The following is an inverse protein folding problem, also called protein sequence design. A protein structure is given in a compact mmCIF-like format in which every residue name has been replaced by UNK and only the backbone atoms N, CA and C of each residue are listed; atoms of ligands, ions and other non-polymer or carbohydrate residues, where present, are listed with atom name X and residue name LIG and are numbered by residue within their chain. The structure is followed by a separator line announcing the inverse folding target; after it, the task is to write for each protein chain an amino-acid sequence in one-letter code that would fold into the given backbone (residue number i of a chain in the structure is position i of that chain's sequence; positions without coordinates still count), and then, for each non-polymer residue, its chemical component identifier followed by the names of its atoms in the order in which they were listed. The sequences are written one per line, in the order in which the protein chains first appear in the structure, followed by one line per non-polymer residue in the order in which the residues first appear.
data_IF_752354520261
#
_entry.id   IF_752354520261
#
_cell.length_a   1.000
_cell.length_b   1.000
_cell.length_c   1.000
_cell.angle_alpha   90.00
_cell.angle_beta   90.00
_cell.angle_gamma   90.00
#
_symmetry.space_group_name_H-M   'P 1'
#
loop_
_entity.id
_entity.type
_entity.pdbx_description
1 polymer ?
#
# COMPACT_ATOMS: atom_id res chain seq x y z
N UNK A 1 19.68 15.71 -7.17
CA UNK A 1 19.96 16.31 -5.99
C UNK A 1 21.47 16.86 -5.56
N UNK A 2 21.43 16.26 -4.25
CA UNK A 2 23.09 16.52 -3.73
C UNK A 2 23.11 15.53 -2.50
N UNK A 3 24.47 14.90 -2.42
CA UNK A 3 24.57 14.14 -1.45
C UNK A 3 26.21 14.65 -0.89
N UNK A 4 25.96 14.90 0.78
CA UNK A 4 27.14 15.55 0.99
C UNK A 4 28.34 16.85 0.19
N UNK A 5 27.35 17.60 -0.48
CA UNK A 5 27.46 18.41 -0.94
C UNK A 5 27.88 18.05 -3.01
N UNK A 6 27.88 17.16 -2.87
CA UNK A 6 28.13 17.10 -4.85
C UNK A 6 26.85 16.52 -5.36
N UNK A 7 26.63 16.75 -6.38
CA UNK A 7 25.38 16.71 -7.47
C UNK A 7 25.23 14.78 -7.56
N UNK A 8 24.37 14.74 -7.57
CA UNK A 8 23.87 13.02 -7.66
C UNK A 8 22.82 13.46 -8.54
N UNK A 9 23.39 12.48 -9.84
CA UNK A 9 22.27 12.13 -10.75
C UNK A 9 22.44 10.70 -10.71
N UNK A 10 21.38 9.86 -10.41
CA UNK A 10 21.34 8.71 -10.22
C UNK A 10 20.33 7.92 -10.91
N UNK A 11 20.07 7.55 -11.79
CA UNK A 11 19.57 6.65 -12.44
C UNK A 11 18.91 5.02 -12.41
N UNK A 12 17.71 4.58 -12.19
CA UNK A 12 17.20 3.12 -11.08
C UNK A 12 16.41 2.83 -11.78
N UNK A 13 16.59 2.05 -12.51
CA UNK A 13 14.75 1.22 -13.44
C UNK A 13 14.52 0.01 -11.96
N UNK A 14 13.34 -0.14 -11.86
CA UNK A 14 12.38 -0.13 -11.30
C UNK A 14 11.36 -1.81 -11.92
N UNK A 15 12.49 -3.48 -11.40
CA UNK A 15 11.79 -4.12 -12.41
C UNK A 15 10.62 -5.16 -11.59
N UNK A 16 10.37 -4.88 -10.35
CA UNK A 16 9.73 -5.71 -9.43
C UNK A 16 8.21 -5.84 -9.54
N UNK A 17 7.34 -4.70 -10.08
CA UNK A 17 6.36 -4.44 -10.45
C UNK A 17 6.04 -5.70 -11.83
N UNK A 18 4.86 -6.42 -11.03
CA UNK A 18 4.25 -7.56 -12.02
C UNK A 18 3.16 -7.40 -13.05
N UNK A 19 2.14 -6.85 -11.86
CA UNK A 19 0.91 -6.32 -12.51
C UNK A 19 0.29 -5.17 -11.84
N UNK A 20 -0.59 -4.03 -12.55
CA UNK A 20 -1.14 -2.72 -12.39
C UNK A 20 -2.71 -3.38 -12.94
N UNK A 21 -3.47 -3.31 -11.70
CA UNK A 21 -4.96 -3.02 -11.41
C UNK A 21 -5.62 -1.76 -11.32
N UNK A 22 -6.48 -1.80 -12.11
CA UNK A 22 -7.40 -0.68 -12.05
C UNK A 22 -8.98 -1.02 -11.17
N UNK A 23 -9.07 -0.97 -10.14
CA UNK A 23 -10.26 -1.81 -10.19
C UNK A 23 -11.86 -1.44 -10.27
N UNK A 24 -11.81 -0.07 -11.29
CA UNK A 24 -12.93 0.47 -11.57
C UNK A 24 -13.20 0.35 -13.05
N UNK A 25 -12.31 -0.79 -13.76
CA UNK A 25 -12.79 -1.35 -15.21
C UNK A 25 -13.08 -2.52 -14.73
N UNK A 26 -14.39 -3.07 -15.73
CA UNK A 26 -14.96 -3.79 -15.85
C UNK A 26 -14.10 -5.28 -15.38
N UNK A 27 -14.71 -5.92 -14.39
CA UNK A 27 -13.94 -7.13 -13.71
C UNK A 27 -12.70 -7.21 -13.05
N UNK A 28 -12.33 -6.06 -12.77
CA UNK A 28 -11.05 -5.68 -12.57
C UNK A 28 -11.28 -6.00 -11.15
N UNK A 29 -12.50 -5.76 -10.58
CA UNK A 29 -12.62 -5.72 -9.18
C UNK A 29 -12.06 -7.35 -8.56
N UNK A 30 -12.91 -8.21 -9.59
CA UNK A 30 -12.15 -9.83 -9.01
C UNK A 30 -11.37 -9.92 -9.29
N UNK A 31 -9.97 -9.55 -10.48
CA UNK A 31 -8.56 -9.61 -10.18
C UNK A 31 -8.29 -9.30 -8.10
N UNK A 32 -8.23 -7.67 -8.36
CA UNK A 32 -8.50 -7.44 -7.00
C UNK A 32 -8.40 -8.91 -5.37
N UNK A 33 -9.53 -8.98 -6.03
CA UNK A 33 -10.11 -9.67 -4.66
C UNK A 33 -9.65 -11.16 -5.09
N UNK A 34 -9.11 -11.47 -6.11
CA UNK A 34 -8.11 -12.92 -6.58
C UNK A 34 -6.87 -12.95 -5.88
N UNK A 35 -6.27 -11.95 -5.89
CA UNK A 35 -5.09 -11.79 -5.09
C UNK A 35 -5.45 -11.56 -3.37
N UNK A 36 -6.18 -11.28 -2.86
CA UNK A 36 -6.81 -12.11 -1.67
C UNK A 36 -6.88 -13.23 -1.37
N UNK A 37 -7.14 -13.70 -2.14
CA UNK A 37 -7.13 -15.19 -2.25
C UNK A 37 -5.77 -16.27 -2.56
N UNK A 38 -4.97 -15.42 -2.57
CA UNK A 38 -3.78 -16.05 -3.40
C UNK A 38 -3.15 -16.29 -1.92
N UNK A 39 -2.45 -17.08 -1.79
CA UNK A 39 -1.74 -17.68 -0.40
C UNK A 39 -0.27 -16.88 0.06
N UNK A 40 0.45 -16.66 -1.32
CA UNK A 40 1.48 -15.77 -1.40
C UNK A 40 1.21 -14.21 -1.52
N UNK A 41 -0.05 -13.47 -0.77
CA UNK A 41 -0.28 -12.63 -0.80
C UNK A 41 0.51 -12.41 1.44
N UNK A 42 1.42 -11.26 1.50
CA UNK A 42 2.07 -11.53 2.50
C UNK A 42 1.55 -9.77 3.31
N UNK A 43 1.59 -9.47 2.84
CA UNK A 43 1.40 -7.99 2.62
C UNK A 43 1.12 -6.40 1.70
N UNK A 44 0.35 -5.62 2.23
CA UNK A 44 -0.29 -4.52 1.61
C UNK A 44 0.11 -3.43 2.31
N UNK A 45 0.38 -2.51 1.26
CA UNK A 45 1.26 -1.02 1.31
C UNK A 45 -0.09 -0.30 0.96
N UNK A 46 -0.87 0.65 1.89
CA UNK A 46 -1.59 1.71 1.78
C UNK A 46 -0.48 3.17 1.51
N UNK A 47 -0.46 3.67 0.67
CA UNK A 47 -0.39 4.94 0.03
C UNK A 47 -1.21 6.00 -0.70
N UNK A 48 -2.11 6.19 -0.42
CA UNK A 48 -3.47 7.11 -0.59
C UNK A 48 -2.95 8.24 -0.83
N UNK A 49 -3.93 9.18 -0.11
CA UNK A 49 -3.75 10.54 0.39
C UNK A 49 -4.11 11.02 1.96
N UNK A 50 -4.05 11.86 2.13
CA UNK A 50 -4.35 12.49 3.96
C UNK A 50 -5.75 12.50 4.23
N UNK A 51 -6.76 12.31 3.07
CA UNK A 51 -8.07 12.32 2.92
C UNK A 51 -8.46 10.97 2.58
N UNK A 52 -7.40 10.06 2.18
CA UNK A 52 -7.88 8.79 1.67
C UNK A 52 -7.95 7.84 2.95
N UNK A 53 -7.67 8.08 4.28
CA UNK A 53 -8.02 6.60 5.03
C UNK A 53 -9.32 8.02 5.90
N UNK A 54 -10.41 7.38 5.26
CA UNK A 54 -11.73 8.09 5.54
C UNK A 54 -12.69 7.31 6.23
N UNK A 55 -13.47 7.12 6.88
CA UNK A 55 -15.05 6.76 6.97
C UNK A 55 -16.20 7.60 6.94
N UNK A 56 -16.91 7.11 6.05
CA UNK A 56 -18.12 8.23 6.20
C UNK A 56 -19.17 6.90 5.65
N UNK A 57 -20.26 7.09 6.71
CA UNK A 57 -21.56 6.25 7.07
C UNK A 57 -22.18 6.16 5.68
N UNK A 58 -22.51 5.06 5.43
CA UNK A 58 -23.16 4.74 4.10
C UNK A 58 -22.42 4.98 2.29
N UNK A 59 -21.27 5.44 2.90
CA UNK A 59 -20.74 6.17 1.06
C UNK A 59 -20.71 4.69 0.63
N UNK A 60 -19.99 3.33 1.17
CA UNK A 60 -19.61 2.50 0.49
C UNK A 60 -20.97 1.45 0.79
N UNK A 61 -21.72 0.78 -0.30
CA UNK A 61 -22.19 -0.93 -0.16
C UNK A 61 -21.38 -2.14 0.25
N UNK A 62 -21.42 -3.02 1.10
CA UNK A 62 -20.74 -4.31 0.60
C UNK A 62 -20.70 -5.00 -0.75
N UNK A 63 -21.75 -4.62 -1.04
CA UNK A 63 -22.13 -5.53 -2.64
C UNK A 63 -21.52 -4.48 -3.87
N UNK A 64 -21.15 -3.13 -3.95
CA UNK A 64 -20.53 -2.42 -4.65
C UNK A 64 -19.40 -2.42 -4.90
N UNK A 65 -19.24 -2.40 -6.81
CA UNK A 65 -18.13 -3.29 -7.12
C UNK A 65 -17.52 -1.92 -7.99
N UNK A 66 -16.26 -1.47 -7.63
CA UNK A 66 -15.86 -1.50 -6.05
C UNK A 66 -16.43 -0.84 -5.19
N UNK A 67 -15.93 -0.56 -3.85
CA UNK A 67 -16.51 0.05 -2.96
C UNK A 67 -15.85 1.47 -2.86
N UNK A 68 -16.33 2.45 -2.68
CA UNK A 68 -15.79 3.83 -2.87
C UNK A 68 -14.62 4.27 -2.17
N UNK A 69 -14.46 4.59 -0.99
CA UNK A 69 -13.09 4.56 -0.28
C UNK A 69 -12.30 3.40 0.06
N UNK A 70 -11.15 3.73 0.05
CA UNK A 70 -9.75 3.02 -0.10
C UNK A 70 -10.11 1.85 1.69
N UNK A 71 -10.04 2.46 2.66
CA UNK A 71 -10.38 1.82 3.72
C UNK A 71 -11.67 0.49 3.48
N UNK A 72 -12.74 0.84 3.01
CA UNK A 72 -13.57 0.47 2.41
C UNK A 72 -13.40 -1.17 1.39
N UNK A 73 -12.36 -0.56 0.52
CA UNK A 73 -12.22 -1.64 -0.35
C UNK A 73 -10.99 -2.67 0.52
N UNK A 74 -9.85 -2.19 1.26
CA UNK A 74 -9.37 -2.92 2.21
C UNK A 74 -10.56 -3.81 2.87
N UNK A 75 -11.58 -3.31 3.49
CA UNK A 75 -12.05 -4.47 4.50
C UNK A 75 -13.01 -5.20 3.55
N UNK A 76 -13.38 -4.70 2.57
CA UNK A 76 -13.45 -6.05 1.29
C UNK A 76 -12.28 -7.44 0.94
N UNK A 77 -11.55 -6.98 1.07
CA UNK A 77 -10.19 -7.64 0.40
C UNK A 77 -9.77 -8.58 1.98
N UNK A 78 -9.90 -7.93 2.86
CA UNK A 78 -9.91 -8.61 4.26
C UNK A 78 -10.79 -9.84 4.10
N UNK A 79 -11.60 -9.50 4.29
CA UNK A 79 -13.28 -10.45 4.19
C UNK A 79 -13.35 -10.96 3.23
N UNK A 80 -13.01 -11.46 1.67
CA UNK A 80 -12.47 -11.96 0.71
C UNK A 80 -11.16 -13.19 1.14
N UNK A 81 -10.25 -12.43 2.34
CA UNK A 81 -9.41 -13.37 2.63
C UNK A 81 -9.68 -14.67 3.72
N UNK A 82 -10.12 -13.60 4.77
CA UNK A 82 -11.15 -14.38 5.65
C UNK A 82 -11.88 -15.83 5.08
N UNK A 83 -12.58 -15.74 4.30
CA UNK A 83 -13.47 -16.64 3.80
C UNK A 83 -12.18 -17.46 3.02
N UNK A 84 -11.19 -17.08 2.01
CA UNK A 84 -10.64 -17.78 1.38
C UNK A 84 -10.14 -18.99 2.46
N UNK A 85 -9.59 -18.72 3.38
CA UNK A 85 -8.71 -19.43 4.32
C UNK A 85 -9.38 -19.80 5.42
N UNK A 86 -10.89 -19.81 5.73
CA UNK A 86 -11.89 -19.99 6.74
C UNK A 86 -11.02 -19.20 8.03
N UNK A 87 -10.46 -18.22 7.77
CA UNK A 87 -10.13 -17.04 9.33
C UNK A 87 -8.88 -18.11 9.80
N UNK A 88 -8.24 -18.61 9.43
CA UNK A 88 -6.71 -19.02 9.79
C UNK A 88 -5.81 -17.71 9.87
N UNK A 89 -5.33 -17.83 11.22
CA UNK A 89 -4.92 -16.98 11.88
C UNK A 89 -3.54 -16.28 11.03
N UNK A 90 -2.72 -17.67 10.27
CA UNK A 90 -1.78 -18.02 10.03
C UNK A 90 -1.57 -17.65 8.47
N UNK A 91 -3.08 -16.83 7.77
CA UNK A 91 -3.53 -16.41 6.99
C UNK A 91 -3.39 -14.52 6.69
N UNK A 92 -3.50 -14.12 8.33
CA UNK A 92 -3.16 -12.65 8.40
C UNK A 92 -2.65 -12.12 7.56
N UNK A 93 -2.34 -10.81 7.14
CA UNK A 93 -1.55 -9.82 6.31
C UNK A 93 -0.90 -8.46 7.07
N UNK A 94 0.63 -8.55 6.76
CA UNK A 94 0.93 -7.18 7.29
C UNK A 94 0.39 -5.73 6.74
N UNK A 95 0.02 -5.13 7.08
CA UNK A 95 -0.10 -3.72 6.40
C UNK A 95 0.23 -2.53 7.38
N UNK A 96 0.98 -2.07 6.09
CA UNK A 96 1.85 -0.75 6.14
C UNK A 96 1.08 0.30 5.66
N UNK A 97 0.87 0.99 6.09
CA UNK A 97 0.02 2.51 6.14
C UNK A 97 0.96 3.83 5.23
N UNK A 98 1.23 4.48 4.43
CA UNK A 98 2.54 5.75 4.32
C UNK A 98 1.59 6.48 4.43
N UNK A 99 0.29 7.18 4.46
CA UNK A 99 -0.31 8.27 4.41
C UNK A 99 0.10 9.10 5.22
N UNK A 100 -0.01 10.50 4.62
CA UNK A 100 0.67 11.48 6.03
C UNK A 100 -0.07 12.05 6.84
N UNK A 101 -0.62 10.97 7.77
CA UNK A 101 -1.56 11.12 8.95
C UNK A 101 -1.09 10.13 10.39
N UNK A 102 -1.28 11.22 11.62
CA UNK A 102 -0.52 10.32 12.28
C UNK A 102 -1.13 8.79 12.42
N UNK A 103 -0.48 8.29 13.11
CA UNK A 103 -1.16 7.01 13.48
C UNK A 103 -2.04 6.45 12.55
N UNK A 104 -1.49 6.73 11.32
CA UNK A 104 -2.24 5.88 9.60
C UNK A 104 -2.31 4.80 9.85
N UNK A 105 -1.68 3.95 10.67
CA UNK A 105 -2.46 2.19 10.47
C UNK A 105 -3.51 2.01 11.70
N UNK A 106 -3.54 2.73 12.78
CA UNK A 106 -4.25 2.61 13.65
C UNK A 106 -5.69 3.04 12.78
N UNK A 107 -5.61 4.32 12.26
CA UNK A 107 -6.86 4.62 11.75
C UNK A 107 -7.27 4.16 10.75
N UNK A 108 -6.38 3.58 9.82
CA UNK A 108 -7.09 2.57 9.13
C UNK A 108 -7.77 1.47 9.69
N UNK A 109 -7.15 1.11 10.17
CA UNK A 109 -7.88 -0.51 11.07
C UNK A 109 -9.20 -0.12 11.87
N UNK A 110 -8.84 1.30 12.49
CA UNK A 110 -10.89 1.82 12.84
C UNK A 110 -11.58 1.84 11.60
N UNK A 111 -10.83 2.82 10.58
CA UNK A 111 -12.46 2.84 9.59
C UNK A 111 -12.65 1.63 9.35
N UNK A 112 -11.66 0.23 8.38
CA UNK A 112 -12.01 -1.01 8.58
C UNK A 112 -13.05 -1.75 9.37
N UNK A 113 -12.98 -1.38 10.79
CA UNK A 113 -13.98 -2.03 12.28
C UNK A 113 -14.95 -1.03 11.31
N UNK A 114 -15.23 0.02 11.22
CA UNK A 114 -16.38 0.95 10.85
C UNK A 114 -17.18 0.08 10.01
N UNK A 115 -16.42 -0.43 8.88
CA UNK A 115 -17.34 -0.32 7.69
C UNK A 115 -17.82 -2.29 7.87
N UNK A 116 -16.78 -2.61 8.54
CA UNK A 116 -17.25 -3.89 8.80
C UNK A 116 -18.79 -4.17 9.93
N UNK A 117 -18.51 -3.24 10.50
CA UNK A 117 -20.29 -3.18 11.42
C UNK A 117 -21.15 -2.34 10.91
N UNK A 118 -20.59 -1.44 9.57
CA UNK A 118 -22.51 -0.94 8.55
C UNK A 118 -22.85 -2.10 8.34
N UNK A 119 -21.74 -2.77 7.59
CA UNK A 119 -21.93 -4.07 6.72
C UNK A 119 -22.37 -5.85 7.58
N UNK A 120 -22.75 -5.36 8.62
CA UNK A 120 -23.23 -6.32 9.87
C UNK A 120 -22.54 -7.21 9.32
N UNK A 121 -20.90 -7.48 9.51
CA UNK A 121 -20.23 -8.81 8.62
C UNK A 121 -19.64 -9.62 10.45
N UNK A 122 -19.65 -10.64 10.02
CA UNK A 122 -19.56 -11.51 11.31
C UNK A 122 -18.53 -11.54 12.14
N UNK A 123 -18.78 -11.70 13.35
CA UNK A 123 -17.89 -11.34 14.79
C UNK A 123 -16.50 -11.89 14.91
N UNK A 124 -16.98 -13.09 14.35
CA UNK A 124 -15.17 -14.16 13.74
C UNK A 124 -14.58 -13.35 12.86
N UNK A 125 -15.20 -12.69 11.91
CA UNK A 125 -14.65 -12.04 11.01
C UNK A 125 -13.60 -10.77 11.29
N UNK A 126 -14.34 -10.02 12.25
CA UNK A 126 -14.05 -8.49 12.82
C UNK A 126 -13.28 -8.96 13.80
N UNK A 127 -13.33 -10.37 14.96
CA UNK A 127 -12.34 -10.92 15.25
C UNK A 127 -10.98 -10.92 14.79
N UNK A 128 -10.80 -11.89 13.99
CA UNK A 128 -9.72 -12.49 12.72
C UNK A 128 -9.00 -10.95 12.69
N UNK A 129 -9.33 -10.28 11.98
CA UNK A 129 -9.31 -8.80 11.39
C UNK A 129 -8.73 -8.25 12.33
N UNK A 130 -8.90 -7.82 13.75
CA UNK A 130 -7.97 -7.21 14.50
C UNK A 130 -6.71 -7.95 14.66
N UNK A 131 -7.05 -9.62 14.90
CA UNK A 131 -5.91 -10.02 15.66
C UNK A 131 -5.02 -11.19 15.05
N UNK A 132 -5.05 -11.11 13.59
CA UNK A 132 -4.38 -11.96 12.34
C UNK A 132 -4.06 -10.77 11.92
N UNK A 133 -4.08 -9.63 11.59
CA UNK A 133 -3.19 -8.83 10.84
C UNK A 133 -2.57 -7.68 11.58
N UNK A 134 -1.64 -7.44 10.97
CA UNK A 134 -0.58 -6.25 11.97
C UNK A 134 -0.64 -4.98 11.13
N UNK A 135 -1.41 -4.12 11.39
CA UNK A 135 -1.52 -2.63 10.79
C UNK A 135 -0.40 -1.91 11.31
N UNK A 136 0.27 -1.52 10.91
CA UNK A 136 1.62 -0.61 11.17
C UNK A 136 1.30 0.60 10.47
N UNK A 137 1.19 1.32 12.02
CA UNK A 137 1.94 2.77 11.70
C UNK A 137 2.79 3.01 11.09
N UNK A 138 3.20 3.96 9.53
CA UNK A 138 4.49 3.84 9.09
C UNK A 138 5.00 5.91 8.95
N UNK A 139 6.49 6.51 9.20
CA UNK A 139 6.72 7.75 8.39
C UNK A 139 7.54 7.57 7.55
N UNK A 140 6.97 8.15 6.40
CA UNK A 140 8.07 8.14 4.89
C UNK A 140 8.24 9.16 4.57
N UNK A 141 9.80 9.61 4.67
CA UNK A 141 10.24 10.61 4.57
C UNK A 141 10.47 10.81 3.03
N UNK A 142 10.28 11.08 1.79
CA UNK A 142 11.14 11.35 0.61
C UNK A 142 10.18 12.34 -0.13
N UNK A 143 10.74 13.28 -0.91
CA UNK A 143 10.17 13.92 -1.83
C UNK A 143 10.41 13.18 -3.25
N UNK A 144 9.27 13.66 -3.39
CA UNK A 144 8.93 12.28 -5.08
C UNK A 144 8.33 13.56 -6.02
N UNK A 145 8.52 14.71 -6.78
CA UNK A 145 8.26 15.66 -7.33
C UNK A 145 7.41 15.19 -8.57
N UNK A 146 7.29 14.12 -8.82
CA UNK A 146 6.47 13.60 -9.96
C UNK A 146 7.41 13.23 -11.56
N UNK A 147 6.30 13.03 -12.49
CA UNK A 147 6.71 12.76 -14.43
C UNK A 147 7.10 14.44 -14.56
N UNK A 148 8.81 14.07 -15.13
CA UNK A 148 9.51 15.20 -15.54
C UNK A 148 8.51 15.70 -16.83
N UNK A 149 8.02 16.96 -16.52
CA UNK A 149 7.41 18.03 -16.85
C UNK A 149 7.67 18.56 -18.66
N UNK A 150 8.88 18.78 -18.31
CA UNK A 150 9.88 19.47 -20.16
C UNK A 150 9.53 18.46 -20.63
N UNK A 151 8.99 18.58 -21.86
CA UNK A 151 9.16 16.92 -23.09
C UNK A 151 10.48 16.93 -23.78
N UNK A 152 10.87 18.11 -23.19
CA UNK A 152 12.38 17.64 -24.16
C UNK A 152 13.19 17.20 -23.45
N UNK A 153 13.22 17.42 -21.94
CA UNK A 153 14.19 16.62 -21.10
C UNK A 153 13.40 15.58 -20.76
N UNK A 154 12.25 15.18 -20.82
CA UNK A 154 11.73 13.71 -21.18
C UNK A 154 11.72 12.81 -22.08
N UNK A 155 12.24 13.45 -23.12
CA UNK A 155 12.56 13.07 -24.75
C UNK A 155 13.74 12.88 -24.63
N UNK A 156 14.65 13.54 -23.87
CA UNK A 156 16.10 13.22 -23.86
C UNK A 156 16.61 12.16 -23.32
N UNK A 157 15.83 11.69 -21.77
CA UNK A 157 15.63 10.56 -20.85
C UNK A 157 15.01 9.27 -21.81
N UNK A 158 13.97 9.52 -22.44
CA UNK A 158 13.39 8.55 -23.06
C UNK A 158 15.00 7.67 -24.18
N UNK A 159 14.94 8.83 -24.75
CA UNK A 159 15.99 8.79 -25.76
C UNK A 159 17.35 7.39 -25.48
N UNK A 160 18.05 7.96 -24.26
CA UNK A 160 18.83 7.92 -23.33
C UNK A 160 18.71 6.68 -22.93
N UNK A 161 17.41 6.51 -22.29
CA UNK A 161 16.96 4.87 -22.00
C UNK A 161 16.73 3.89 -22.84
N UNK A 162 16.12 4.04 -24.06
CA UNK A 162 15.78 3.01 -25.37
C UNK A 162 14.64 2.82 -25.51
N UNK A 163 13.49 3.56 -24.92
CA UNK A 163 12.07 2.66 -24.64
C UNK A 163 11.32 4.06 -24.09
N UNK A 164 10.07 3.94 -24.02
CA UNK A 164 8.93 5.34 -23.64
C UNK A 164 9.11 4.68 -22.54
N UNK A 165 8.78 5.47 -21.34
CA UNK A 165 7.76 4.77 -19.37
C UNK A 165 7.58 5.78 -19.46
N UNK A 166 5.98 5.13 -19.28
CA UNK A 166 4.98 6.00 -18.90
C UNK A 166 4.81 6.17 -17.25
N UNK A 167 5.80 5.07 -16.86
CA UNK A 167 6.08 5.43 -15.04
C UNK A 167 7.39 5.99 -14.58
N UNK A 168 7.81 6.97 -15.41
CA UNK A 168 8.76 7.67 -15.17
C UNK A 168 8.87 8.76 -14.30
N UNK A 169 9.70 8.82 -13.15
CA UNK A 169 9.46 9.39 -11.97
C UNK A 169 11.05 9.99 -11.58
N UNK A 170 10.69 11.16 -10.70
CA UNK A 170 12.06 11.51 -10.44
C UNK A 170 11.57 12.18 -9.07
N UNK A 171 12.71 11.28 -7.78
CA UNK A 171 12.68 11.18 -6.52
C UNK A 171 14.04 12.03 -5.88
N UNK A 172 13.91 12.28 -4.85
CA UNK A 172 15.16 12.76 -4.48
C UNK A 172 15.91 11.46 -3.95
N UNK A 173 17.19 11.41 -3.66
CA UNK A 173 17.89 10.67 -3.10
C UNK A 173 17.80 10.21 -1.78
N UNK A 174 17.79 11.03 -1.18
CA UNK A 174 17.08 10.89 0.40
C UNK A 174 15.70 9.87 0.55
N UNK A 175 15.92 9.33 1.73
CA UNK A 175 14.80 8.61 2.04
C UNK A 175 14.40 7.81 3.49
N UNK A 176 13.42 7.71 4.32
CA UNK A 176 14.02 6.71 5.11
C UNK A 176 12.12 6.66 5.35
N UNK A 177 12.18 5.30 5.40
CA UNK A 177 10.82 4.22 6.17
C UNK A 177 10.89 3.81 7.54
N UNK A 178 10.04 5.05 8.61
CA UNK A 178 10.19 4.19 9.90
C UNK A 178 8.73 3.56 9.70
N UNK A 179 8.41 1.92 10.44
CA UNK A 179 7.32 1.01 10.34
C UNK A 179 7.18 0.96 12.15
N UNK A 180 6.46 1.28 12.89
CA UNK A 180 5.73 0.86 14.14
C UNK A 180 5.56 -0.64 13.63
N UNK A 181 5.76 -1.13 14.43
CA UNK A 181 5.49 -2.92 14.46
C UNK A 181 6.48 -3.55 15.20
N UNK A 182 6.14 -5.02 15.12
CA UNK A 182 7.14 -6.46 15.82
C UNK A 182 8.18 -6.14 15.04
N UNK A 183 9.58 -6.68 15.80
CA UNK A 183 10.48 -6.12 15.54
C UNK A 183 10.72 -6.94 14.73
N UNK A 184 10.39 -8.71 14.58
CA UNK A 184 10.47 -9.48 13.67
C UNK A 184 10.29 -9.15 11.94
N UNK A 185 9.32 -8.01 11.83
CA UNK A 185 9.10 -7.57 10.59
C UNK A 185 10.92 -6.94 10.26
N UNK A 186 11.41 -6.47 10.29
CA UNK A 186 12.61 -6.12 10.01
C UNK A 186 13.35 -7.15 9.37
N UNK A 187 13.65 -7.99 9.73
CA UNK A 187 14.07 -9.66 9.12
C UNK A 187 12.59 -10.50 7.78
N UNK A 188 11.47 -10.04 7.93
CA UNK A 188 10.56 -10.62 7.41
C UNK A 188 10.47 -9.22 6.21
N UNK A 189 10.14 -8.57 6.06
CA UNK A 189 9.87 -7.77 5.24
C UNK A 189 11.60 -7.19 4.10
N UNK A 190 11.19 -7.18 3.00
CA UNK A 190 12.69 -6.91 1.55
C UNK A 190 13.15 -6.05 1.81
N UNK A 191 12.43 -5.06 2.34
CA UNK A 191 13.09 -3.60 1.74
C UNK A 191 14.45 -2.84 2.16
N UNK A 192 15.13 -3.35 3.74
CA UNK A 192 16.57 -3.50 3.83
C UNK A 192 17.58 -4.31 3.00
N UNK A 193 17.46 -5.42 2.63
CA UNK A 193 17.43 -6.34 1.42
C UNK A 193 17.66 -5.31 0.38
N UNK A 194 16.62 -4.37 -0.03
CA UNK A 194 16.64 -4.24 -1.14
C UNK A 194 17.44 -2.81 -1.10
N UNK A 195 18.25 -2.07 0.33
CA UNK A 195 18.77 -1.44 0.48
C UNK A 195 17.86 0.17 0.39
N UNK A 196 16.59 -0.08 0.98
CA UNK A 196 15.73 1.03 1.31
C UNK A 196 16.40 1.26 2.92
N UNK A 197 16.29 2.34 3.26
CA UNK A 197 16.72 2.66 4.54
C UNK A 197 15.46 2.81 5.09
N UNK A 198 14.99 1.24 5.89
CA UNK A 198 14.39 0.68 6.94
C UNK A 198 14.67 0.83 8.00
N UNK A 199 13.91 1.16 9.20
CA UNK A 199 13.84 0.97 10.44
C UNK A 199 12.19 0.52 11.02
N UNK A 200 12.26 -0.62 11.97
CA UNK A 200 11.02 -1.27 12.58
C UNK A 200 11.50 -0.69 14.15
N UNK A 201 9.88 -0.12 14.57
CA UNK A 201 9.98 0.51 16.01
C UNK A 201 8.84 -0.13 16.81
N UNK A 202 9.04 -0.01 17.75
CA UNK A 202 7.81 -0.58 18.58
C UNK A 202 6.66 0.34 19.17
#
# INVERSE_FOLDING_TARGET
GSEKGQKVDAKRVISCVSDCVCPYIDGKWDEVLALARSADLETIVSNTTEAGIAYTQGDSQFDQVPPNSFPAKLTRVLFERYKAFNGAADKGLTILSCELIDNNGKELKKCCNSYAKDWNLEPAFIDWMNNANTFCSTLVDRIVPGRIRDPKELAAMEEANGYHDAALDVGEVFGVWVIEGPAELEDKLPFKKAGVNVMVVP
#
